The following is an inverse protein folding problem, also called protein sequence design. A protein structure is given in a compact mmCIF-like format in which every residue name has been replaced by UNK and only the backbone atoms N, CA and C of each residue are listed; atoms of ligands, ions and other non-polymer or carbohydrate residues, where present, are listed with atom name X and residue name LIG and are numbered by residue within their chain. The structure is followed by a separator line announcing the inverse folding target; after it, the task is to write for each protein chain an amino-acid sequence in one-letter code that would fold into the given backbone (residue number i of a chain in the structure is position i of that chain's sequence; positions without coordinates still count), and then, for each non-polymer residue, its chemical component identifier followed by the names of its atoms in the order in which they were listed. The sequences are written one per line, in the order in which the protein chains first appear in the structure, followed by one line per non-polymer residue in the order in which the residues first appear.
data_IF_800986718628
#
_entry.id   IF_800986718628
#
_cell.length_a   1.000
_cell.length_b   1.000
_cell.length_c   1.000
_cell.angle_alpha   90.00
_cell.angle_beta   90.00
_cell.angle_gamma   90.00
#
_symmetry.space_group_name_H-M   'P 1'
#
loop_
_entity.id
_entity.type
_entity.pdbx_description
1 polymer ?
#
# COMPACT_ATOMS: atom_id res chain seq x y z
N UNK A 1 -11.75 12.55 7.48
CA UNK A 1 -11.31 13.08 6.04
C UNK A 1 -12.72 13.90 6.24
N UNK A 2 -12.52 15.14 6.08
CA UNK A 2 -13.87 16.36 6.53
C UNK A 2 -14.02 16.13 4.86
N UNK A 3 -15.57 16.33 4.85
CA UNK A 3 -16.29 16.80 3.54
C UNK A 3 -16.48 17.98 2.61
N UNK A 4 -15.36 17.96 1.97
CA UNK A 4 -15.96 19.51 0.71
C UNK A 4 -16.66 19.17 -0.76
N UNK A 5 -17.69 20.15 -0.63
CA UNK A 5 -18.28 20.27 -1.00
C UNK A 5 -17.82 20.63 -2.87
N UNK A 6 -17.77 19.87 -3.68
CA UNK A 6 -16.65 20.35 -4.95
C UNK A 6 -16.64 21.53 -6.10
N UNK A 7 -17.59 22.10 -5.38
CA UNK A 7 -17.69 23.96 -5.72
C UNK A 7 -17.03 24.45 -4.99
N UNK A 8 -16.18 24.23 -3.43
CA UNK A 8 -15.07 24.57 -2.89
C UNK A 8 -13.27 24.14 -3.03
N UNK A 9 -13.56 22.85 -3.78
CA UNK A 9 -12.23 22.10 -3.97
C UNK A 9 -10.82 23.19 -4.69
N UNK A 10 -11.20 24.37 -5.19
CA UNK A 10 -10.41 25.05 -5.94
C UNK A 10 -9.69 25.84 -4.70
N UNK A 11 -10.45 26.77 -3.51
CA UNK A 11 -9.49 26.60 -2.43
C UNK A 11 -9.13 26.12 -1.59
N UNK A 12 -8.72 24.64 -1.97
CA UNK A 12 -7.99 24.22 -1.54
C UNK A 12 -6.42 24.02 -2.23
N UNK A 13 -6.46 24.61 -3.60
CA UNK A 13 -5.13 23.96 -4.38
C UNK A 13 -3.87 24.94 -3.31
N UNK A 14 -2.87 24.27 -3.40
CA UNK A 14 -1.71 24.67 -2.73
C UNK A 14 -2.00 24.45 -1.35
N UNK A 15 -2.81 23.89 -0.89
CA UNK A 15 -2.97 23.64 0.95
C UNK A 15 -2.28 22.31 0.94
N UNK A 16 -1.46 21.81 2.12
CA UNK A 16 -0.88 20.65 2.77
C UNK A 16 -2.19 19.76 3.16
N UNK A 17 -2.76 18.77 2.48
CA UNK A 17 -3.71 17.75 3.26
C UNK A 17 -2.85 16.88 4.57
N UNK A 18 -3.68 17.03 5.44
CA UNK A 18 -3.26 15.99 6.78
C UNK A 18 -3.16 14.86 6.23
N UNK A 19 -1.98 14.13 6.80
CA UNK A 19 -1.45 12.82 6.84
C UNK A 19 -2.41 11.50 7.20
N UNK A 20 -2.80 10.64 6.65
CA UNK A 20 -3.75 9.73 6.93
C UNK A 20 -3.05 9.01 8.35
N UNK A 21 -3.82 8.32 9.06
CA UNK A 21 -3.22 7.17 9.89
C UNK A 21 -2.65 6.15 9.23
N UNK A 22 -1.20 5.32 10.27
CA UNK A 22 -0.73 4.93 9.82
C UNK A 22 -1.60 3.24 9.75
N UNK A 23 -1.57 2.76 8.20
CA UNK A 23 -1.78 1.01 8.04
C UNK A 23 -1.20 0.43 7.87
N UNK A 24 -1.80 -1.22 8.65
CA UNK A 24 -0.64 -1.96 8.79
C UNK A 24 -1.07 -2.44 7.85
N UNK A 25 0.14 -3.39 6.83
CA UNK A 25 -0.04 -3.90 5.49
C UNK A 25 0.31 -5.48 6.46
N UNK A 26 -0.69 -6.65 6.08
CA UNK A 26 -0.52 -7.93 6.14
C UNK A 26 -0.20 -8.46 4.82
N UNK A 27 -0.02 -10.29 5.29
CA UNK A 27 -0.05 -10.78 3.93
C UNK A 27 -1.22 -11.50 3.17
N UNK A 28 -2.66 -10.80 4.11
CA UNK A 28 -3.47 -11.13 3.04
C UNK A 28 -3.96 -9.49 2.07
N UNK A 29 -3.48 -8.26 2.25
CA UNK A 29 -3.39 -7.62 1.47
C UNK A 29 -2.50 -7.17 0.40
N UNK A 30 -1.42 -8.15 1.04
CA UNK A 30 -0.55 -7.98 -0.09
C UNK A 30 -0.56 -9.26 -1.20
N UNK A 31 -1.06 -10.17 -1.12
CA UNK A 31 -1.95 -11.52 -1.67
C UNK A 31 -3.05 -10.67 -2.71
N UNK A 32 -3.40 -10.23 -2.12
CA UNK A 32 -5.02 -9.35 -2.73
C UNK A 32 -4.51 -8.15 -4.18
N UNK A 33 -3.48 -7.68 -3.42
CA UNK A 33 -2.42 -7.28 -4.34
C UNK A 33 -2.07 -7.58 -5.86
N UNK A 34 -1.28 -8.64 -5.02
CA UNK A 34 -0.18 -9.57 -6.27
C UNK A 34 -1.80 -10.42 -7.11
N UNK A 35 -2.92 -10.52 -6.59
CA UNK A 35 -4.15 -11.15 -8.12
C UNK A 35 -4.69 -9.38 -8.41
N UNK A 36 -4.67 -8.72 -8.09
CA UNK A 36 -5.21 -7.68 -8.47
C UNK A 36 -3.81 -6.86 -9.94
N UNK A 37 -2.52 -7.03 -9.82
CA UNK A 37 -1.61 -6.80 -10.24
C UNK A 37 -1.11 -7.91 -11.30
N UNK A 38 -1.61 -9.42 -10.76
CA UNK A 38 -0.52 -9.92 -11.73
C UNK A 38 1.00 -10.34 -11.17
N UNK A 39 0.99 -9.83 -10.62
CA UNK A 39 2.86 -9.95 -9.81
C UNK A 39 2.52 -10.96 -8.89
N UNK A 40 2.90 -12.20 -9.10
CA UNK A 40 3.05 -13.08 -8.33
C UNK A 40 4.51 -13.57 -7.65
N UNK A 41 5.30 -13.14 -7.78
CA UNK A 41 6.73 -12.99 -7.32
C UNK A 41 6.87 -13.45 -5.85
N UNK A 42 7.53 -14.77 -5.93
CA UNK A 42 7.87 -15.18 -4.44
C UNK A 42 7.97 -14.71 -3.47
N UNK A 43 8.61 -13.22 -3.43
CA UNK A 43 9.03 -12.65 -2.54
C UNK A 43 7.72 -11.52 -1.91
N UNK A 44 6.83 -11.67 -2.24
CA UNK A 44 5.48 -11.52 -2.10
C UNK A 44 4.60 -12.30 -1.37
N UNK A 45 4.38 -13.51 -2.03
CA UNK A 45 2.94 -14.31 -1.97
C UNK A 45 3.75 -16.28 -0.95
N UNK A 46 5.03 -16.25 -1.02
CA UNK A 46 5.76 -17.22 -0.26
C UNK A 46 6.31 -17.20 0.89
N UNK A 47 6.17 -16.91 1.92
CA UNK A 47 6.75 -16.92 3.47
C UNK A 47 7.97 -17.78 3.30
N UNK A 48 7.83 -18.54 3.07
CA UNK A 48 9.20 -19.71 3.57
C UNK A 48 10.33 -19.46 2.24
N UNK A 49 10.01 -19.23 0.91
CA UNK A 49 10.94 -18.94 0.04
C UNK A 49 10.97 -17.59 0.28
N UNK A 50 10.58 -16.61 0.76
CA UNK A 50 11.17 -14.95 1.16
C UNK A 50 11.78 -15.42 2.16
N UNK A 51 11.71 -15.75 3.13
CA UNK A 51 12.63 -16.18 4.50
C UNK A 51 14.13 -16.53 3.93
N UNK A 52 14.24 -16.98 2.95
CA UNK A 52 15.64 -17.99 2.19
C UNK A 52 16.37 -16.54 1.47
N UNK A 53 15.51 -15.37 1.31
CA UNK A 53 16.14 -14.18 0.60
C UNK A 53 16.69 -12.74 1.60
N UNK A 54 17.43 -12.39 1.01
CA UNK A 54 17.98 -11.09 2.16
C UNK A 54 17.03 -10.79 2.70
N UNK A 55 15.66 -10.69 2.72
CA UNK A 55 14.47 -9.79 2.83
C UNK A 55 13.96 -10.15 4.39
N UNK A 56 14.44 -11.15 4.42
CA UNK A 56 13.92 -12.33 5.41
C UNK A 56 12.47 -13.35 5.81
N UNK A 57 11.40 -12.49 5.00
CA UNK A 57 10.12 -12.33 5.32
C UNK A 57 9.98 -12.18 3.74
N UNK A 58 8.01 -11.93 3.71
CA UNK A 58 7.24 -11.11 2.68
C UNK A 58 7.44 -9.98 2.94
N UNK A 59 7.63 -9.12 1.46
CA UNK A 59 7.54 -7.59 1.22
C UNK A 59 6.35 -7.27 0.21
N UNK A 60 6.05 -6.44 0.27
CA UNK A 60 4.87 -5.69 -0.13
C UNK A 60 5.12 -5.05 -1.57
N UNK A 61 4.57 -5.13 -2.59
CA UNK A 61 5.31 -4.73 -3.88
C UNK A 61 5.49 -3.35 -3.89
N UNK A 62 6.14 -2.45 -4.92
CA UNK A 62 6.65 -1.21 -5.10
C UNK A 62 5.49 -0.15 -4.90
N UNK A 63 4.80 -0.86 -5.58
CA UNK A 63 3.36 0.15 -5.59
C UNK A 63 2.24 0.48 -4.58
N UNK A 64 2.49 -0.75 -3.71
CA UNK A 64 2.07 -0.83 -2.23
C UNK A 64 2.52 -0.04 -1.32
N UNK A 65 1.97 1.54 -1.66
CA UNK A 65 2.92 3.14 -0.82
C UNK A 65 1.69 3.12 0.07
N UNK A 66 1.61 2.63 0.93
CA UNK A 66 0.66 3.08 2.49
C UNK A 66 1.86 3.57 3.33
N UNK A 67 1.35 5.31 3.75
CA UNK A 67 2.24 5.63 5.33
C UNK A 67 1.01 6.13 6.05
#
# INVERSE_FOLDING_TARGET
MPSVPVTELKHYIGKEAECSDWLTIDQERINLFAEATGDFQFIHVDPVKAAQTPFGATIAQVSCRCR
#
